data_IF_801209442240
#
_entry.id   IF_801209442240
#
_cell.length_a   1.000
_cell.length_b   1.000
_cell.length_c   1.000
_cell.angle_alpha   90.00
_cell.angle_beta   90.00
_cell.angle_gamma   90.00
#
_symmetry.space_group_name_H-M   'P 1'
#
loop_
_entity.id
_entity.type
_entity.pdbx_description
1 polymer ?
#
# COMPACT_ATOMS: atom_id res chain seq x y z
N UNK A 1 53.38 -7.52 2.76
CA UNK A 1 53.13 -7.86 4.18
C UNK A 1 52.58 -7.20 4.83
N UNK A 2 52.34 -5.98 5.54
CA UNK A 2 51.79 -4.66 6.18
C UNK A 2 50.51 -4.44 6.11
N UNK A 3 50.30 -4.43 4.36
CA UNK A 3 49.21 -4.42 4.15
C UNK A 3 48.30 -5.63 4.38
N UNK A 4 48.46 -6.50 4.56
CA UNK A 4 47.22 -7.65 4.46
C UNK A 4 47.47 -7.58 6.39
N UNK A 5 48.23 -7.21 6.98
CA UNK A 5 48.50 -7.14 8.31
C UNK A 5 47.27 -6.38 8.77
N UNK A 6 47.12 -4.89 7.68
CA UNK A 6 46.10 -4.41 7.98
C UNK A 6 44.92 -4.14 8.28
N UNK A 7 44.45 -4.77 6.92
CA UNK A 7 43.23 -5.62 6.48
C UNK A 7 42.93 -7.04 7.78
N UNK A 8 43.61 -7.89 7.85
CA UNK A 8 43.48 -8.62 8.96
C UNK A 8 42.59 -8.03 10.26
N UNK A 9 43.83 -6.77 10.90
CA UNK A 9 43.90 -6.18 12.12
C UNK A 9 42.23 -5.31 12.11
N UNK A 10 42.06 -4.91 10.60
CA UNK A 10 41.08 -3.90 10.63
C UNK A 10 39.32 -5.23 10.67
N UNK A 11 39.37 -6.22 9.99
CA UNK A 11 38.71 -7.34 10.08
C UNK A 11 38.34 -7.93 11.52
N UNK A 12 39.15 -7.98 12.44
CA UNK A 12 38.94 -8.44 13.70
C UNK A 12 37.69 -7.65 14.73
N UNK A 13 37.69 -6.00 14.50
CA UNK A 13 36.90 -4.95 15.11
C UNK A 13 35.50 -4.87 14.48
N UNK A 14 35.34 -5.95 13.82
CA UNK A 14 33.67 -6.18 13.29
C UNK A 14 33.38 -7.35 14.03
N UNK A 15 32.60 -6.90 15.21
CA UNK A 15 31.96 -7.50 15.78
C UNK A 15 30.27 -7.55 15.31
N UNK A 16 29.47 -8.72 15.63
CA UNK A 16 28.32 -8.89 14.97
C UNK A 16 27.55 -8.16 15.98
N UNK A 17 26.76 -7.29 16.16
CA UNK A 17 25.71 -6.38 17.51
C UNK A 17 24.53 -7.75 17.33
N UNK A 18 24.57 -8.87 18.25
CA UNK A 18 23.25 -9.78 18.42
C UNK A 18 22.57 -9.05 19.19
N UNK A 19 21.36 -8.23 18.95
CA UNK A 19 20.63 -7.90 19.70
C UNK A 19 19.63 -9.20 20.61
N UNK A 20 20.19 -9.09 21.73
CA UNK A 20 19.22 -10.24 22.02
C UNK A 20 18.40 -9.68 23.59
N UNK A 21 17.24 -10.17 24.28
CA UNK A 21 16.43 -9.60 24.79
C UNK A 21 16.33 -10.96 26.08
N UNK A 22 16.88 -10.43 27.11
CA UNK A 22 16.69 -10.74 28.79
C UNK A 22 15.76 -10.62 29.52
N UNK A 23 15.21 -11.34 29.99
CA UNK A 23 13.98 -11.06 31.31
C UNK A 23 14.16 -11.67 32.44
N UNK A 24 13.69 -11.52 33.63
CA UNK A 24 13.56 -12.25 34.93
C UNK A 24 12.51 -11.49 35.96
N UNK A 25 12.21 -11.93 36.74
CA UNK A 25 10.94 -11.33 37.84
C UNK A 25 11.64 -11.09 38.76
N UNK A 26 11.86 -9.85 39.71
CA UNK A 26 12.53 -9.45 41.10
C UNK A 26 11.46 -10.13 42.37
N UNK A 27 11.74 -9.61 43.14
CA UNK A 27 11.33 -9.93 44.30
C UNK A 27 9.94 -9.49 44.94
N UNK A 28 9.63 -8.76 44.25
CA UNK A 28 8.55 -8.06 44.23
C UNK A 28 7.17 -8.53 43.18
N UNK A 29 7.85 -9.13 42.05
CA UNK A 29 6.66 -10.16 41.43
C UNK A 29 7.29 -9.15 40.07
N UNK A 30 7.68 -8.34 40.01
CA UNK A 30 7.51 -7.83 38.53
C UNK A 30 8.67 -7.87 37.77
N UNK A 31 8.07 -8.11 36.24
CA UNK A 31 8.90 -8.59 35.34
C UNK A 31 9.77 -7.54 35.06
N UNK A 32 10.92 -7.93 33.98
CA UNK A 32 12.11 -6.49 33.86
C UNK A 32 12.47 -7.71 32.17
N UNK A 33 12.38 -5.96 31.49
CA UNK A 33 13.40 -6.12 30.24
C UNK A 33 14.38 -5.92 29.73
N UNK A 34 15.71 -6.21 29.34
CA UNK A 34 17.27 -5.99 29.15
C UNK A 34 17.75 -6.36 27.78
N UNK A 35 18.33 -5.20 27.51
CA UNK A 35 19.56 -5.86 26.35
C UNK A 35 20.90 -6.31 26.87
N UNK A 36 21.05 -5.83 28.18
CA UNK A 36 22.02 -6.39 29.04
C UNK A 36 21.91 -7.82 29.90
N UNK A 37 22.69 -8.87 29.49
CA UNK A 37 22.56 -10.09 30.12
C UNK A 37 22.57 -9.50 32.18
N UNK A 38 21.74 -10.13 32.73
CA UNK A 38 21.82 -10.25 34.37
C UNK A 38 21.82 -11.19 35.14
N UNK A 39 22.27 -12.09 35.90
CA UNK A 39 22.28 -12.73 37.02
C UNK A 39 20.79 -13.07 37.07
N UNK A 40 20.41 -13.93 36.85
CA UNK A 40 18.95 -14.43 37.29
C UNK A 40 18.35 -14.17 35.73
N UNK A 41 18.70 -13.82 34.71
CA UNK A 41 18.15 -13.30 33.49
C UNK A 41 17.52 -14.42 32.58
N UNK A 42 16.57 -14.97 31.82
CA UNK A 42 17.09 -15.42 30.85
C UNK A 42 16.83 -14.89 29.64
N UNK A 43 17.18 -16.09 28.64
CA UNK A 43 17.21 -15.23 27.11
C UNK A 43 15.72 -15.79 26.85
N UNK A 44 15.28 -14.33 26.22
CA UNK A 44 13.28 -14.62 25.55
C UNK A 44 13.58 -14.35 24.07
N UNK A 45 13.46 -14.78 23.75
CA UNK A 45 13.51 -15.65 22.29
C UNK A 45 11.88 -14.96 21.69
N UNK A 46 12.18 -13.57 20.71
CA UNK A 46 11.24 -13.21 20.12
C UNK A 46 10.57 -13.65 18.95
N UNK A 47 9.22 -13.96 19.14
CA UNK A 47 8.69 -14.33 18.02
C UNK A 47 9.26 -13.27 16.60
N UNK A 48 9.02 -14.24 15.39
CA UNK A 48 9.54 -13.57 14.31
C UNK A 48 8.61 -12.38 14.18
N UNK A 49 9.07 -10.90 14.01
CA UNK A 49 8.77 -9.67 13.81
C UNK A 49 7.13 -9.70 13.00
N UNK A 50 5.99 -9.23 13.06
CA UNK A 50 5.47 -9.02 12.38
C UNK A 50 5.54 -8.21 10.89
N UNK A 51 6.15 -8.67 9.73
CA UNK A 51 6.64 -7.59 8.68
C UNK A 51 5.36 -7.91 7.53
N UNK A 52 4.95 -6.84 7.65
CA UNK A 52 3.78 -6.72 5.83
C UNK A 52 4.78 -6.51 4.70
N UNK A 53 4.92 -7.19 3.74
CA UNK A 53 5.65 -7.13 2.40
C UNK A 53 4.15 -6.65 1.66
N UNK A 54 3.88 -5.51 0.79
CA UNK A 54 3.52 -5.10 -0.14
C UNK A 54 3.30 -5.98 -0.83
N UNK A 55 1.84 -6.61 -1.34
CA UNK A 55 1.66 -7.18 -2.64
C UNK A 55 2.32 -6.37 -4.17
N UNK A 56 2.75 -7.45 -4.79
CA UNK A 56 3.60 -6.81 -5.60
C UNK A 56 2.21 -6.26 -6.85
N UNK A 57 2.68 -4.92 -7.44
CA UNK A 57 1.68 -4.62 -7.77
C UNK A 57 1.59 -5.28 -9.64
N UNK A 58 0.77 -6.19 -9.78
CA UNK A 58 0.38 -6.70 -11.48
C UNK A 58 1.05 -5.33 -12.24
N UNK A 59 2.24 -5.76 -12.81
CA UNK A 59 2.19 -4.72 -14.44
C UNK A 59 1.45 -4.80 -15.15
N UNK A 60 0.05 -4.48 -14.94
CA UNK A 60 -1.21 -4.29 -16.06
C UNK A 60 -1.68 -2.65 -15.68
N UNK A 61 -0.85 -1.66 -16.44
CA UNK A 61 -1.00 -0.85 -16.71
C UNK A 61 -2.61 -1.03 -17.33
N UNK A 62 -3.72 -0.76 -16.91
CA UNK A 62 -4.65 -0.64 -18.29
C UNK A 62 -4.12 0.64 -19.26
N UNK A 63 -4.08 -0.21 -20.42
CA UNK A 63 -3.57 0.63 -21.81
C UNK A 63 -5.41 2.07 -21.21
N UNK A 64 -4.86 2.94 -21.61
CA UNK A 64 -5.75 3.92 -21.73
C UNK A 64 -6.44 3.55 -23.32
N UNK A 65 -7.59 2.68 -23.60
CA UNK A 65 -8.27 2.76 -24.56
C UNK A 65 -8.88 4.17 -24.91
N UNK A 66 -8.04 5.09 -25.39
CA UNK A 66 -8.51 6.51 -25.43
C UNK A 66 -8.67 6.63 -27.00
N UNK A 67 -9.11 5.99 -27.58
CA UNK A 67 -9.23 6.12 -29.24
C UNK A 67 -10.78 5.13 -29.66
N UNK A 68 -12.00 5.40 -28.89
CA UNK A 68 -13.06 4.69 -29.45
C UNK A 68 -13.57 5.40 -30.56
N UNK A 69 -12.88 4.94 -31.63
CA UNK A 69 -13.22 5.29 -33.01
C UNK A 69 -14.24 4.71 -33.27
N UNK A 70 -15.62 5.30 -32.94
CA UNK A 70 -17.07 5.02 -32.93
C UNK A 70 -17.34 5.09 -35.14
N UNK A 71 -16.67 4.55 -35.74
CA UNK A 71 -17.74 4.56 -36.76
C UNK A 71 -19.32 4.68 -36.56
N UNK A 72 -18.96 5.57 -37.45
CA UNK A 72 -21.21 6.09 -37.31
C UNK A 72 -21.63 4.86 -38.27
N UNK A 73 -22.35 4.21 -37.38
CA UNK A 73 -23.09 3.74 -37.87
C UNK A 73 -24.53 4.21 -37.00
N UNK A 74 -25.34 4.64 -38.28
CA UNK A 74 -26.31 5.42 -38.36
C UNK A 74 -27.40 4.57 -38.52
N UNK A 75 -28.39 4.32 -36.99
CA UNK A 75 -29.72 3.86 -36.59
C UNK A 75 -29.87 5.16 -35.97
N UNK A 76 -31.34 6.01 -36.39
CA UNK A 76 -31.98 6.87 -35.59
C UNK A 76 -32.50 6.71 -34.46
N UNK A 77 -32.54 6.51 -33.64
CA UNK A 77 -33.95 7.03 -32.57
C UNK A 77 -33.79 7.94 -31.89
N UNK A 78 -34.72 8.81 -31.91
CA UNK A 78 -34.99 10.30 -31.48
C UNK A 78 -34.33 10.93 -30.34
N UNK A 79 -33.02 11.59 -30.34
CA UNK A 79 -32.09 11.93 -29.07
C UNK A 79 -33.10 12.88 -28.45
N UNK A 80 -33.08 13.00 -27.21
CA UNK A 80 -33.33 14.38 -26.47
C UNK A 80 -32.55 14.98 -25.96
N UNK A 81 -31.75 15.32 -26.99
CA UNK A 81 -30.51 15.93 -27.03
C UNK A 81 -30.25 17.78 -26.56
N UNK A 82 -31.53 17.86 -25.98
CA UNK A 82 -31.68 19.78 -25.99
C UNK A 82 -32.22 19.35 -23.63
N UNK A 83 -32.37 18.74 -23.53
CA UNK A 83 -32.96 18.81 -21.68
C UNK A 83 -31.54 18.84 -21.12
N UNK A 84 -31.26 19.80 -20.65
CA UNK A 84 -30.26 20.25 -19.20
C UNK A 84 -30.13 19.09 -18.17
N UNK A 85 -29.07 18.78 -18.07
CA UNK A 85 -28.99 17.58 -16.88
C UNK A 85 -29.40 18.42 -15.63
N UNK A 86 -30.43 17.78 -14.69
CA UNK A 86 -30.67 18.42 -13.23
C UNK A 86 -30.43 17.62 -12.33
N UNK A 87 -29.45 16.70 -12.59
CA UNK A 87 -28.91 15.59 -11.42
C UNK A 87 -27.58 14.86 -11.90
N UNK A 88 -26.44 15.36 -11.04
CA UNK A 88 -25.08 14.80 -11.36
C UNK A 88 -24.57 14.20 -10.00
N UNK A 89 -24.29 12.98 -9.87
CA UNK A 89 -24.18 12.63 -8.47
C UNK A 89 -23.02 11.44 -8.73
N UNK A 90 -21.65 11.53 -7.64
CA UNK A 90 -20.95 10.26 -7.64
C UNK A 90 -21.94 8.89 -6.57
N UNK A 91 -21.98 7.85 -7.28
CA UNK A 91 -22.62 6.56 -6.83
C UNK A 91 -21.21 6.12 -5.87
N UNK A 92 -20.18 6.05 -6.87
CA UNK A 92 -19.03 5.21 -5.73
C UNK A 92 -17.92 6.00 -5.97
N UNK A 93 -17.34 6.14 -5.39
CA UNK A 93 -17.19 5.99 -3.96
C UNK A 93 -18.63 6.33 -2.91
N UNK A 94 -18.80 5.84 -2.09
CA UNK A 94 -19.73 6.71 -0.95
C UNK A 94 -18.82 7.29 -0.03
N UNK A 95 -19.64 8.12 0.47
CA UNK A 95 -19.10 9.38 1.39
C UNK A 95 -18.42 8.66 2.33
N UNK A 96 -17.35 9.30 2.39
CA UNK A 96 -16.55 8.45 3.58
C UNK A 96 -15.99 6.97 3.88
N UNK A 97 -16.06 6.48 2.43
CA UNK A 97 -15.41 4.94 2.10
C UNK A 97 -13.87 5.00 2.16
N UNK A 98 -13.38 3.99 3.07
CA UNK A 98 -12.07 3.99 2.58
C UNK A 98 -11.79 3.72 1.55
N UNK A 99 -10.68 4.17 0.70
CA UNK A 99 -10.14 3.85 -0.74
C UNK A 99 -9.04 3.42 -0.29
N UNK A 100 -8.81 2.03 -0.81
CA UNK A 100 -7.07 1.19 -0.54
C UNK A 100 -6.74 1.29 -2.06
N UNK A 101 -6.49 1.98 -2.91
CA UNK A 101 -5.72 1.92 -4.26
C UNK A 101 -4.43 2.33 -4.41
N UNK A 102 -2.96 1.35 -4.53
CA UNK A 102 -1.97 1.68 -4.91
C UNK A 102 -1.52 2.06 -6.60
N UNK A 103 -2.89 1.71 -7.44
CA UNK A 103 -1.59 1.83 -8.80
C UNK A 103 -2.08 2.93 -8.85
N UNK A 104 -2.52 4.09 -8.14
CA UNK A 104 -2.47 5.73 -8.43
C UNK A 104 -4.23 5.95 -9.25
N UNK A 105 -4.77 5.57 -9.37
CA UNK A 105 -6.62 5.91 -10.07
C UNK A 105 -7.08 5.42 -8.81
N UNK A 106 -8.71 6.14 -9.03
CA UNK A 106 -9.32 5.80 -8.43
C UNK A 106 -10.87 5.40 -9.45
N UNK A 107 -11.39 3.88 -9.40
CA UNK A 107 -13.10 4.48 -10.58
C UNK A 107 -14.25 4.87 -9.87
N UNK A 108 -14.70 5.67 -10.06
CA UNK A 108 -15.56 6.56 -9.96
C UNK A 108 -17.06 6.03 -10.43
N UNK A 109 -18.31 6.08 -9.93
CA UNK A 109 -19.34 5.67 -11.05
C UNK A 109 -20.33 6.85 -10.75
N UNK A 110 -20.50 7.29 -11.86
CA UNK A 110 -21.43 8.76 -11.77
C UNK A 110 -22.82 8.23 -11.86
N UNK A 111 -23.77 9.20 -11.46
CA UNK A 111 -25.43 9.23 -12.08
C UNK A 111 -25.45 10.41 -12.64
N UNK A 112 -26.73 10.05 -13.79
CA UNK A 112 -26.73 11.12 -14.40
C UNK A 112 -28.60 11.11 -14.63
N UNK A 113 -29.22 12.41 -14.67
CA UNK A 113 -30.51 12.44 -15.41
C UNK A 113 -30.85 14.08 -15.86
N UNK A 114 -31.22 13.58 -17.35
CA UNK A 114 -31.37 12.87 -18.07
C UNK A 114 -30.00 11.56 -18.33
N UNK A 115 -30.49 10.52 -18.92
CA UNK A 115 -28.73 9.78 -19.59
C UNK A 115 -28.23 10.83 -20.48
N UNK A 116 -26.93 10.64 -20.63
CA UNK A 116 -25.80 11.01 -20.97
C UNK A 116 -26.14 11.03 -22.91
N UNK A 117 -26.27 12.74 -23.22
CA UNK A 117 -26.43 12.63 -24.64
C UNK A 117 -25.01 12.62 -25.87
N UNK A 118 -25.87 12.17 -26.13
CA UNK A 118 -24.68 11.62 -27.65
C UNK A 118 -24.05 13.18 -28.03
N UNK A 119 -22.16 13.28 -27.83
CA UNK A 119 -21.56 14.10 -28.10
C UNK A 119 -21.10 14.78 -26.68
N UNK A 120 -21.80 14.27 -25.77
CA UNK A 120 -21.47 14.83 -24.33
C UNK A 120 -20.27 14.00 -23.70
N UNK A 121 -19.52 14.35 -22.64
CA UNK A 121 -18.31 13.42 -22.07
C UNK A 121 -18.33 13.32 -20.47
N UNK A 122 -17.76 12.25 -20.17
CA UNK A 122 -17.81 12.33 -18.28
C UNK A 122 -15.86 12.16 -18.08
#
# INVERSE_FOLDING_TARGET
MTKFFQVAALMMILSPSYAEIYTWIDSQGVVHFSDNPHQGAEKLKLPAGQSYSALSLPSSVPEEDGSATHEANKSSETSDSDKPYTKIAIREPLHGATIRNNQGYILVSVELEPKLSEGDNL
#
